data_IF_818002736275
#
_entry.id   IF_818002736275
#
_cell.length_a   1.000
_cell.length_b   1.000
_cell.length_c   1.000
_cell.angle_alpha   90.00
_cell.angle_beta   90.00
_cell.angle_gamma   90.00
#
_symmetry.space_group_name_H-M   'P 1'
#
loop_
_entity.id
_entity.type
_entity.pdbx_description
1 polymer ?
#
# COMPACT_ATOMS: atom_id res chain seq x y z
N UNK A 1 -19.18 22.56 26.34
CA UNK A 1 -18.17 23.11 27.16
C UNK A 1 -16.74 22.08 26.99
N UNK A 2 -17.73 20.31 27.06
CA UNK A 2 -17.38 19.26 26.74
C UNK A 2 -16.24 19.20 25.18
N UNK A 3 -16.45 20.19 24.51
CA UNK A 3 -15.57 19.70 22.83
C UNK A 3 -14.57 20.99 23.08
N UNK A 4 -14.40 21.73 24.01
CA UNK A 4 -13.68 22.76 24.01
C UNK A 4 -12.82 21.78 25.40
N UNK A 5 -13.06 21.05 26.14
CA UNK A 5 -12.61 20.50 26.92
C UNK A 5 -11.37 19.22 26.48
N UNK A 6 -12.19 18.65 25.41
CA UNK A 6 -11.44 17.63 24.52
C UNK A 6 -10.39 18.43 23.66
N UNK A 7 -10.87 19.31 23.12
CA UNK A 7 -9.76 20.05 22.53
C UNK A 7 -8.42 20.23 23.32
N UNK A 8 -8.21 21.51 24.27
CA UNK A 8 -7.29 21.37 24.96
C UNK A 8 -6.51 20.40 25.29
N UNK A 9 -7.54 19.16 25.69
CA UNK A 9 -6.54 18.13 26.54
C UNK A 9 -5.79 17.16 25.40
N UNK A 10 -6.49 17.34 24.08
CA UNK A 10 -6.03 16.77 23.10
C UNK A 10 -4.86 17.59 22.42
N UNK A 11 -4.76 19.21 22.62
CA UNK A 11 -3.76 20.06 21.72
C UNK A 11 -2.71 19.96 22.93
N UNK A 12 -2.54 19.73 24.51
CA UNK A 12 -1.93 19.57 25.49
C UNK A 12 -1.43 17.77 25.31
N UNK A 13 -1.60 17.07 25.11
CA UNK A 13 -0.73 15.70 24.90
C UNK A 13 -0.31 15.58 23.83
N UNK A 14 -0.85 16.38 22.61
CA UNK A 14 0.11 16.29 21.06
C UNK A 14 0.99 17.39 21.52
N UNK A 15 1.11 18.07 22.16
CA UNK A 15 2.26 19.19 22.34
C UNK A 15 3.15 18.45 23.60
N UNK A 16 3.17 18.00 24.07
CA UNK A 16 3.84 16.75 25.08
C UNK A 16 4.81 15.50 24.25
N UNK A 17 3.74 14.86 23.84
CA UNK A 17 4.33 13.99 22.40
C UNK A 17 5.24 14.62 21.95
N UNK A 18 5.22 15.92 21.11
CA UNK A 18 5.55 16.37 20.23
C UNK A 18 7.20 16.92 20.62
N UNK A 19 7.47 16.93 21.55
CA UNK A 19 8.07 18.14 22.57
C UNK A 19 7.96 19.77 21.91
N UNK A 20 6.67 19.57 21.40
CA UNK A 20 6.04 21.09 20.91
C UNK A 20 6.54 21.85 19.52
N UNK A 21 7.13 20.52 18.95
CA UNK A 21 7.30 20.24 17.66
C UNK A 21 6.26 19.88 16.64
N UNK A 22 5.97 20.88 15.63
CA UNK A 22 4.42 20.32 15.06
C UNK A 22 5.36 19.55 13.80
N UNK A 23 6.31 19.50 13.04
CA UNK A 23 6.77 18.70 12.52
C UNK A 23 6.93 17.19 12.86
N UNK A 24 6.85 16.83 14.04
CA UNK A 24 6.67 15.43 14.77
C UNK A 24 5.51 15.32 14.41
N UNK A 25 4.35 15.65 14.46
CA UNK A 25 2.49 15.62 14.15
C UNK A 25 2.45 15.45 12.89
N UNK A 26 3.58 16.03 11.93
CA UNK A 26 2.96 15.62 10.36
C UNK A 26 2.63 14.30 10.48
N UNK A 27 1.73 13.61 9.70
CA UNK A 27 0.86 12.43 9.21
C UNK A 27 1.71 11.83 8.61
N UNK A 28 2.67 12.25 8.09
CA UNK A 28 3.49 11.02 6.63
C UNK A 28 4.64 10.33 7.87
N UNK A 29 4.86 10.96 9.37
CA UNK A 29 5.88 10.60 10.18
C UNK A 29 5.40 9.76 10.56
N UNK A 30 4.11 9.75 10.87
CA UNK A 30 2.91 9.03 12.60
C UNK A 30 2.41 8.03 11.04
N UNK A 31 1.87 7.68 10.43
CA UNK A 31 0.88 7.10 9.09
C UNK A 31 1.88 5.73 8.99
N UNK A 32 2.51 5.13 9.02
CA UNK A 32 3.61 4.11 8.42
C UNK A 32 2.93 2.87 8.11
N UNK A 33 3.07 2.35 6.91
CA UNK A 33 2.64 1.41 6.41
C UNK A 33 3.54 -0.20 7.19
N UNK A 34 2.85 -1.01 7.56
CA UNK A 34 3.39 -2.09 8.07
C UNK A 34 3.30 -3.67 7.45
N UNK A 35 3.52 -4.44 6.60
CA UNK A 35 3.04 -5.68 5.94
C UNK A 35 4.34 -6.80 6.37
N UNK A 36 3.73 -7.56 7.35
CA UNK A 36 3.91 -8.71 7.80
C UNK A 36 4.47 -9.56 7.15
N UNK A 37 6.01 -10.24 7.37
CA UNK A 37 5.71 -11.69 6.41
C UNK A 37 5.14 -13.47 6.69
N UNK A 38 4.54 -13.12 6.04
CA UNK A 38 3.80 -14.51 5.89
C UNK A 38 4.52 -15.80 7.11
N UNK A 39 6.09 -15.87 6.45
CA UNK A 39 6.54 -16.69 7.67
C UNK A 39 6.30 -16.24 9.15
N UNK A 40 6.17 -15.27 9.62
CA UNK A 40 6.49 -15.10 11.30
C UNK A 40 7.60 -14.25 11.02
N UNK A 41 8.56 -14.37 10.17
CA UNK A 41 9.91 -13.48 10.56
C UNK A 41 10.00 -12.07 10.55
N UNK A 42 10.27 -11.07 11.44
CA UNK A 42 10.19 -9.79 11.47
C UNK A 42 11.66 -9.64 10.32
N UNK A 43 12.47 -9.83 10.56
CA UNK A 43 13.43 -9.44 9.08
C UNK A 43 13.12 -9.59 8.01
N UNK A 44 11.77 -10.19 7.31
CA UNK A 44 11.51 -9.83 5.99
C UNK A 44 9.90 -9.10 6.44
N UNK A 45 9.29 -9.03 7.49
CA UNK A 45 8.59 -7.33 6.77
C UNK A 45 9.18 -6.40 6.45
N UNK A 46 7.84 -5.98 5.70
CA UNK A 46 8.32 -4.43 5.18
C UNK A 46 7.44 -3.73 5.28
N UNK A 47 7.61 -2.67 4.94
CA UNK A 47 7.29 -1.05 5.58
C UNK A 47 7.96 0.00 5.23
N UNK A 48 7.61 1.26 6.14
CA UNK A 48 8.41 2.00 6.11
C UNK A 48 7.57 3.10 5.06
N UNK A 49 6.69 3.22 4.76
CA UNK A 49 5.94 4.07 3.57
C UNK A 49 4.91 4.79 4.05
N UNK A 50 4.94 5.94 4.12
CA UNK A 50 3.87 7.07 4.66
C UNK A 50 2.50 6.96 3.95
N UNK A 51 1.76 6.13 4.35
CA UNK A 51 -0.24 6.14 3.82
C UNK A 51 -0.83 6.98 3.92
N UNK A 52 -1.82 7.49 3.04
CA UNK A 52 -2.85 8.92 3.40
C UNK A 52 -4.08 8.18 3.97
N UNK A 53 -5.16 8.07 4.55
CA UNK A 53 -6.53 8.08 5.00
C UNK A 53 -5.66 6.81 6.38
N UNK A 54 -6.98 6.56 7.01
CA UNK A 54 -7.38 5.58 8.18
C UNK A 54 -8.20 4.77 8.44
N UNK A 55 -8.75 4.08 9.14
CA UNK A 55 -10.16 3.25 9.55
C UNK A 55 -11.35 4.23 9.22
N UNK A 56 -11.70 5.64 9.46
CA UNK A 56 -12.57 6.66 9.24
C UNK A 56 -12.53 7.37 7.92
N UNK A 57 -11.58 6.88 7.49
CA UNK A 57 -11.63 7.50 5.52
C UNK A 57 -11.75 6.32 4.36
N UNK A 58 -12.08 6.84 3.34
CA UNK A 58 -12.13 6.58 2.23
C UNK A 58 -11.23 5.06 1.53
N UNK A 59 -9.87 5.61 2.20
CA UNK A 59 -8.78 5.04 1.27
C UNK A 59 -8.33 4.62 3.14
N UNK A 60 -9.05 2.81 3.08
CA UNK A 60 -8.89 2.41 4.29
C UNK A 60 -7.52 1.99 5.03
N UNK A 61 -7.41 2.35 6.64
CA UNK A 61 -6.31 1.86 6.84
C UNK A 61 -6.42 1.53 8.28
N UNK A 62 -4.75 0.87 9.41
CA UNK A 62 -5.55 1.41 10.79
C UNK A 62 -5.65 2.67 11.08
N UNK A 63 -6.19 2.56 12.24
CA UNK A 63 -6.31 4.16 13.12
C UNK A 63 -5.27 5.52 13.19
N UNK A 64 -4.33 5.08 12.60
CA UNK A 64 -3.34 5.64 12.97
C UNK A 64 -1.45 5.13 13.09
N UNK A 65 -0.53 5.24 13.25
CA UNK A 65 0.55 4.96 14.06
C UNK A 65 1.28 3.66 12.95
N UNK A 66 0.86 2.43 13.04
CA UNK A 66 1.35 1.34 12.57
C UNK A 66 0.36 0.62 11.92
N UNK A 67 0.07 0.61 10.72
CA UNK A 67 -0.82 0.56 9.61
C UNK A 67 -0.41 -0.93 8.50
N UNK A 68 -1.14 -1.76 9.52
CA UNK A 68 -1.29 -3.49 9.30
C UNK A 68 -2.25 -3.40 8.31
N UNK A 69 -3.44 -2.94 8.37
CA UNK A 69 -4.72 -2.91 7.66
C UNK A 69 -4.74 -2.56 6.86
N UNK A 70 -5.76 -2.52 5.57
CA UNK A 70 -6.47 -1.35 4.97
C UNK A 70 -6.65 -1.99 3.39
N UNK A 71 -6.79 -1.31 2.52
CA UNK A 71 -7.06 -2.04 0.83
C UNK A 71 -5.82 -2.82 0.25
N UNK A 72 -5.86 -3.94 0.11
CA UNK A 72 -5.05 -5.11 -0.97
C UNK A 72 -5.06 -4.33 -1.75
N UNK A 73 -5.87 -5.46 -2.90
CA UNK A 73 -5.87 -4.95 -4.48
C UNK A 73 -6.55 -3.73 -4.60
N UNK A 74 -5.88 -2.71 -5.38
CA UNK A 74 -6.69 -1.52 -5.82
C UNK A 74 -6.69 -1.45 -7.38
N UNK A 75 -7.72 -1.15 -8.30
CA UNK A 75 -7.73 -1.40 -9.40
C UNK A 75 -9.03 -0.79 -10.18
N UNK A 76 -8.48 -0.17 -11.53
CA UNK A 76 -9.42 0.70 -12.54
C UNK A 76 -9.25 -0.07 -13.40
N UNK A 77 -10.47 -0.13 -14.23
CA UNK A 77 -11.10 -1.07 -15.30
C UNK A 77 -11.62 -0.05 -16.42
N UNK A 78 -10.67 -0.10 -17.59
CA UNK A 78 -11.65 0.73 -18.97
C UNK A 78 -12.20 -0.71 -19.64
N UNK A 79 -13.68 -0.70 -19.34
CA UNK A 79 -14.26 -1.28 -20.46
C UNK A 79 -14.33 -1.47 -21.60
N UNK A 80 -14.24 -0.14 -22.31
CA UNK A 80 -13.85 -0.15 -23.81
C UNK A 80 -12.38 -0.22 -24.27
N UNK A 81 -11.51 0.22 -23.10
CA UNK A 81 -9.98 -0.27 -23.75
C UNK A 81 -9.17 -1.26 -22.16
N UNK A 82 -9.77 -2.81 -22.28
CA UNK A 82 -8.91 -3.26 -21.18
C UNK A 82 -7.64 -3.23 -20.90
N UNK A 83 -7.23 -3.15 -22.61
CA UNK A 83 -5.48 -2.98 -22.33
C UNK A 83 -4.53 -1.78 -21.14
N UNK A 84 -5.68 -0.50 -20.80
CA UNK A 84 -5.14 0.37 -20.28
C UNK A 84 -5.90 0.64 -19.35
N UNK A 85 -6.74 -0.72 -18.64
CA UNK A 85 -6.58 -0.91 -17.11
C UNK A 85 -5.97 -0.77 -15.96
N UNK A 86 -5.70 -0.61 -14.91
CA UNK A 86 -4.44 -0.01 -14.11
C UNK A 86 -4.47 -0.95 -12.71
N UNK A 87 -3.77 -1.14 -11.76
CA UNK A 87 -4.34 -2.20 -10.62
C UNK A 87 -2.86 -2.06 -10.04
N UNK A 88 -2.57 -2.03 -8.59
CA UNK A 88 -1.65 -2.39 -7.53
C UNK A 88 -1.71 -3.02 -6.70
N UNK A 89 -0.59 -3.44 -5.79
CA UNK A 89 -1.13 -4.77 -4.85
C UNK A 89 0.14 -4.45 -3.73
N UNK A 90 -0.26 -4.13 -2.36
CA UNK A 90 0.85 -3.87 -1.20
C UNK A 90 1.65 -4.65 -0.55
N UNK A 91 2.66 -4.86 -1.84
CA UNK A 91 3.49 -6.05 -2.02
C UNK A 91 4.17 -6.37 -2.57
N UNK A 92 4.72 -7.28 -3.31
CA UNK A 92 4.88 -7.72 -4.53
C UNK A 92 4.39 -9.05 -5.10
N UNK A 93 4.79 -9.32 -5.91
CA UNK A 93 3.57 -10.75 -6.61
C UNK A 93 4.61 -12.07 -6.09
N UNK A 94 5.76 -12.10 -5.65
CA UNK A 94 5.96 -12.78 -5.05
C UNK A 94 6.02 -12.67 -3.09
N UNK A 95 6.00 -14.22 -2.50
CA UNK A 95 6.17 -14.38 -1.17
C UNK A 95 7.58 -14.80 -0.87
N UNK A 96 8.64 -14.98 -1.72
CA UNK A 96 10.00 -15.46 -1.52
C UNK A 96 10.70 -13.29 -1.12
N UNK A 97 11.14 -13.56 0.04
CA UNK A 97 12.35 -12.64 0.39
C UNK A 97 12.83 -12.52 -0.79
N UNK A 98 13.94 -13.38 -1.25
CA UNK A 98 15.16 -13.16 -2.34
C UNK A 98 14.26 -12.96 -3.55
N UNK A 99 13.36 -13.03 -3.88
CA UNK A 99 12.50 -12.67 -5.11
C UNK A 99 12.27 -10.82 -5.69
N UNK A 100 13.22 -10.51 -6.36
CA UNK A 100 13.28 -9.01 -7.03
C UNK A 100 11.48 -8.42 -6.59
N UNK A 101 10.52 -9.83 -6.87
CA UNK A 101 9.55 -8.62 -6.57
C UNK A 101 8.35 -9.48 -5.50
N UNK A 102 9.28 -9.73 -4.46
CA UNK A 102 8.98 -9.68 -3.26
C UNK A 102 7.90 -8.38 -2.40
N UNK A 103 7.88 -7.21 -2.81
CA UNK A 103 8.39 -5.75 -2.59
C UNK A 103 8.24 -4.62 -3.27
N UNK A 104 8.43 -4.57 -4.41
CA UNK A 104 8.48 -3.99 -5.43
C UNK A 104 7.73 -3.12 -5.88
N UNK A 105 6.19 -3.45 -5.59
CA UNK A 105 4.68 -2.80 -5.58
C UNK A 105 4.75 -1.87 -4.63
N UNK A 106 5.35 -1.90 -3.16
CA UNK A 106 4.91 -1.12 -2.27
C UNK A 106 5.08 0.38 -2.84
N UNK A 107 6.05 0.87 -2.87
CA UNK A 107 6.31 2.42 -3.60
C UNK A 107 5.33 3.11 -3.84
N UNK A 108 4.86 1.87 -4.80
CA UNK A 108 3.35 2.78 -5.84
C UNK A 108 2.35 2.72 -5.35
N UNK A 109 1.98 1.63 -4.56
CA UNK A 109 1.07 1.10 -3.55
C UNK A 109 0.75 2.57 -2.74
N UNK A 110 1.64 2.56 -1.76
CA UNK A 110 1.80 3.79 -0.83
C UNK A 110 1.37 5.16 -1.22
N UNK A 111 1.76 5.39 -2.39
CA UNK A 111 1.99 6.53 -3.42
C UNK A 111 0.30 6.88 -4.22
N UNK A 112 -0.03 5.68 -4.22
CA UNK A 112 -1.30 5.57 -4.70
C UNK A 112 -1.39 6.03 -6.14
N UNK A 113 -0.13 5.18 -6.62
CA UNK A 113 0.08 4.77 -8.52
C UNK A 113 0.07 3.84 -8.66
N UNK A 114 -0.08 3.19 -9.92
CA UNK A 114 -0.88 1.67 -10.75
C UNK A 114 0.21 1.52 -11.68
N UNK A 115 0.05 0.23 -11.52
CA UNK A 115 0.90 -0.52 -13.08
C UNK A 115 -0.63 -0.78 -13.82
N UNK A 116 0.44 -1.01 -15.03
CA UNK A 116 -0.66 -1.22 -15.97
C UNK A 116 -1.23 -2.75 -15.87
N UNK A 117 -2.23 -3.12 -15.95
CA UNK A 117 -2.70 -4.48 -16.14
C UNK A 117 -2.91 -4.80 -17.78
N UNK A 118 -1.90 -6.09 -17.96
CA UNK A 118 -2.09 -6.17 -18.95
C UNK A 118 -2.81 -7.11 -19.74
N UNK A 119 -4.23 -6.90 -19.64
CA UNK A 119 -5.43 -7.84 -20.38
C UNK A 119 -5.53 -7.74 -21.58
N UNK A 120 -5.54 -8.58 -22.07
CA UNK A 120 -5.62 -8.75 -23.73
C UNK A 120 -6.73 -10.13 -23.95
N UNK A 121 -7.30 -10.42 -25.14
CA UNK A 121 -7.81 -11.73 -25.41
C UNK A 121 -6.89 -12.26 -26.51
N UNK A 122 -6.24 -12.09 -26.93
CA UNK A 122 -4.96 -13.54 -27.62
C UNK A 122 -4.01 -12.69 -27.30
N UNK A 123 -3.25 -14.14 -27.25
CA UNK A 123 -1.82 -14.52 -26.79
C UNK A 123 -1.12 -13.57 -27.67
N UNK A 124 -1.11 -13.75 -29.03
CA UNK A 124 -0.72 -12.61 -29.97
C UNK A 124 -0.60 -11.90 -29.62
N UNK A 125 -1.27 -10.99 -29.10
CA UNK A 125 -1.27 -9.75 -27.93
C UNK A 125 -0.32 -9.14 -27.24
N UNK A 126 -0.09 -10.49 -26.25
CA UNK A 126 0.38 -10.37 -24.82
C UNK A 126 1.89 -9.97 -25.24
N UNK A 127 2.66 -10.63 -26.39
CA UNK A 127 4.15 -10.76 -27.44
C UNK A 127 4.69 -9.28 -27.23
N UNK A 128 3.74 -8.47 -27.70
CA UNK A 128 3.97 -6.86 -28.00
C UNK A 128 3.83 -5.94 -26.65
N UNK A 129 3.46 -6.66 -25.44
CA UNK A 129 3.60 -5.85 -23.53
C UNK A 129 4.78 -6.28 -23.45
N UNK A 130 5.61 -7.14 -23.74
CA UNK A 130 6.41 -7.85 -23.18
C UNK A 130 7.42 -9.13 -23.56
N UNK A 131 7.94 -9.49 -22.48
CA UNK A 131 8.59 -11.01 -22.60
C UNK A 131 8.25 -11.86 -21.67
N UNK A 132 7.47 -12.93 -22.23
CA UNK A 132 6.92 -13.77 -21.71
C UNK A 132 7.29 -15.54 -21.41
N UNK A 133 7.07 -15.78 -20.24
CA UNK A 133 7.68 -17.82 -20.39
C UNK A 133 6.52 -18.40 -20.13
N UNK A 134 6.23 -19.17 -21.08
CA UNK A 134 5.09 -19.59 -20.94
C UNK A 134 5.70 -21.51 -20.31
N UNK A 135 4.93 -21.81 -19.66
CA UNK A 135 5.04 -23.19 -18.39
C UNK A 135 4.08 -24.21 -19.03
N UNK A 136 4.16 -25.41 -19.58
CA UNK A 136 3.03 -26.11 -19.55
C UNK A 136 3.60 -27.44 -19.01
N UNK A 137 2.56 -27.85 -17.97
CA UNK A 137 2.60 -28.70 -17.18
C UNK A 137 1.73 -29.64 -17.82
N UNK A 138 2.25 -31.23 -18.10
CA UNK A 138 1.95 -32.21 -18.63
C UNK A 138 1.71 -33.00 -17.45
N UNK A 139 0.46 -33.96 -17.24
CA UNK A 139 -0.26 -34.33 -16.36
C UNK A 139 1.06 -35.70 -15.91
#
# INVERSE_FOLDING_TARGET
>A
DIIALAFRKTAAELKHRSGGRLEALAWSKNNQLHISSISGNSDWDRGGHSVPGNSFTLNPGSSGGHVSSGASWRMIVDFAHPSDSIGVYPGGQSSNPSNPHYDDLIPLWAQGKYAQLIMVDREDTLEKHGKFKTTQFTP
#
